data_IF_062922462235
#
_entry.id   IF_062922462235
#
_cell.length_a   1.000
_cell.length_b   1.000
_cell.length_c   1.000
_cell.angle_alpha   90.00
_cell.angle_beta   90.00
_cell.angle_gamma   90.00
#
_symmetry.space_group_name_H-M   'P 1'
#
loop_
_entity.id
_entity.type
_entity.pdbx_description
1 polymer ?
#
# COMPACT_ATOMS: atom_id res chain seq x y z
N UNK A 1 -30.15 45.89 -12.77
CA UNK A 1 -29.20 45.10 -13.10
C UNK A 1 -28.50 44.55 -14.08
N UNK A 2 -27.73 45.35 -14.37
CA UNK A 2 -26.98 45.21 -16.17
C UNK A 2 -26.97 43.85 -16.87
N UNK A 3 -27.38 43.74 -17.46
CA UNK A 3 -27.68 42.60 -18.82
C UNK A 3 -25.96 41.77 -18.74
N UNK A 4 -25.23 42.79 -18.63
CA UNK A 4 -23.33 42.40 -18.64
C UNK A 4 -23.15 41.92 -17.42
N UNK A 5 -23.48 42.16 -16.06
CA UNK A 5 -23.45 41.64 -14.63
C UNK A 5 -23.72 40.37 -14.61
N UNK A 6 -25.07 40.13 -14.91
CA UNK A 6 -25.40 38.64 -14.76
C UNK A 6 -25.00 37.62 -15.69
N UNK A 7 -24.84 37.98 -16.73
CA UNK A 7 -23.90 36.92 -17.76
C UNK A 7 -22.48 36.56 -17.16
N UNK A 8 -21.95 37.51 -16.54
CA UNK A 8 -20.34 37.54 -16.30
C UNK A 8 -20.49 36.42 -14.80
N UNK A 9 -21.51 36.81 -13.75
CA UNK A 9 -21.87 35.74 -12.84
C UNK A 9 -22.47 34.38 -13.26
N UNK A 10 -23.69 34.74 -14.08
CA UNK A 10 -23.53 32.93 -14.54
C UNK A 10 -22.57 32.17 -15.46
N UNK A 11 -21.68 33.08 -15.78
CA UNK A 11 -20.23 32.12 -16.36
C UNK A 11 -19.42 31.67 -15.66
N UNK A 12 -19.49 32.73 -14.29
CA UNK A 12 -18.46 31.96 -13.27
C UNK A 12 -19.16 30.99 -12.70
N UNK A 13 -20.34 31.25 -12.35
CA UNK A 13 -20.91 30.00 -11.51
C UNK A 13 -20.65 29.14 -12.29
N UNK A 14 -20.96 28.78 -13.75
CA UNK A 14 -20.81 27.43 -14.69
C UNK A 14 -19.65 27.28 -14.62
N UNK A 15 -18.48 28.06 -14.89
CA UNK A 15 -17.04 27.30 -14.48
C UNK A 15 -16.69 26.79 -13.19
N UNK A 16 -16.95 27.40 -12.41
CA UNK A 16 -17.04 26.75 -10.88
C UNK A 16 -17.72 25.43 -10.57
N UNK A 17 -19.19 25.59 -11.48
CA UNK A 17 -19.63 24.30 -11.36
C UNK A 17 -18.95 23.29 -11.83
N UNK A 18 -18.29 23.07 -12.99
CA UNK A 18 -17.67 22.64 -14.14
C UNK A 18 -15.93 21.75 -13.29
N UNK A 19 -15.61 23.08 -12.79
CA UNK A 19 -14.22 22.83 -12.28
C UNK A 19 -14.92 22.01 -11.29
N UNK A 20 -15.70 21.94 -10.30
CA UNK A 20 -16.10 21.24 -9.05
C UNK A 20 -16.00 19.72 -9.76
N UNK A 21 -17.26 19.39 -11.00
CA UNK A 21 -17.37 18.09 -11.20
C UNK A 21 -16.53 17.67 -11.76
N UNK A 22 -15.35 18.37 -12.52
CA UNK A 22 -14.08 17.87 -13.10
C UNK A 22 -13.35 17.75 -11.87
N UNK A 23 -13.08 18.45 -10.51
CA UNK A 23 -11.92 17.63 -9.55
C UNK A 23 -12.77 16.68 -8.90
N UNK A 24 -14.34 16.39 -9.02
CA UNK A 24 -14.76 15.24 -8.04
C UNK A 24 -14.31 14.40 -8.94
N UNK A 25 -14.33 13.68 -10.34
CA UNK A 25 -13.73 13.22 -10.99
C UNK A 25 -12.54 12.70 -11.18
N UNK A 26 -11.52 13.53 -10.71
CA UNK A 26 -10.15 13.50 -10.62
C UNK A 26 -9.85 13.12 -9.29
N UNK A 27 -10.68 13.18 -8.47
CA UNK A 27 -10.34 13.04 -7.07
C UNK A 27 -9.58 11.42 -6.35
N UNK A 28 -10.18 10.71 -7.33
CA UNK A 28 -9.75 8.96 -7.05
C UNK A 28 -8.28 9.15 -7.12
N UNK A 29 -8.18 9.40 -8.39
CA UNK A 29 -6.61 9.71 -9.25
C UNK A 29 -6.05 10.30 -8.53
N UNK A 30 -6.15 10.98 -7.88
CA UNK A 30 -5.20 12.69 -7.46
C UNK A 30 -3.96 11.84 -6.36
N UNK A 31 -4.38 10.69 -5.51
CA UNK A 31 -3.11 9.76 -5.13
C UNK A 31 -2.05 9.25 -5.41
N UNK A 32 -3.12 8.43 -6.88
CA UNK A 32 -2.11 8.15 -8.00
C UNK A 32 -1.00 8.45 -8.22
N UNK A 33 -1.63 10.50 -8.56
CA UNK A 33 -0.75 10.92 -9.45
C UNK A 33 0.24 11.88 -8.94
N UNK A 34 0.14 11.73 -7.49
CA UNK A 34 0.69 12.40 -6.33
C UNK A 34 1.90 11.45 -6.19
N UNK A 35 1.30 10.32 -5.88
CA UNK A 35 2.31 9.02 -5.69
C UNK A 35 3.41 8.99 -6.60
N UNK A 36 2.98 9.32 -8.06
CA UNK A 36 3.94 9.15 -9.17
C UNK A 36 4.94 10.78 -8.94
N UNK A 37 4.36 11.42 -8.89
CA UNK A 37 5.41 12.58 -8.49
C UNK A 37 6.18 12.60 -7.63
N UNK A 38 6.32 11.87 -6.18
CA UNK A 38 7.04 11.55 -5.57
C UNK A 38 7.96 10.04 -6.13
N UNK A 39 7.72 9.26 -6.29
CA UNK A 39 8.24 8.20 -6.85
C UNK A 39 9.35 8.60 -7.92
N UNK A 40 9.06 9.54 -9.06
CA UNK A 40 9.65 10.07 -10.09
C UNK A 40 10.94 11.31 -9.88
N UNK A 41 10.43 11.61 -8.55
CA UNK A 41 11.67 12.70 -7.67
C UNK A 41 12.26 12.01 -7.37
N UNK A 42 12.06 10.87 -6.69
CA UNK A 42 12.63 10.18 -5.74
C UNK A 42 13.81 9.19 -6.74
N UNK A 43 12.99 8.72 -7.89
CA UNK A 43 13.73 7.73 -9.13
C UNK A 43 14.75 8.81 -10.09
N UNK A 44 14.64 10.12 -9.92
CA UNK A 44 15.19 11.09 -11.21
C UNK A 44 16.80 10.60 -11.13
N UNK A 45 17.98 10.78 -10.38
CA UNK A 45 19.09 10.31 -10.10
C UNK A 45 19.05 9.23 -11.06
N UNK A 46 18.53 7.96 -10.54
CA UNK A 46 18.37 6.70 -11.67
C UNK A 46 18.13 6.93 -13.03
N UNK A 47 17.05 7.68 -13.62
CA UNK A 47 16.40 7.92 -14.32
C UNK A 47 17.85 9.02 -15.17
N UNK A 48 18.19 9.78 -14.67
CA UNK A 48 19.59 10.21 -15.66
C UNK A 48 20.83 9.65 -15.45
N UNK A 49 21.08 8.32 -14.97
CA UNK A 49 22.17 7.54 -15.35
C UNK A 49 21.37 6.88 -16.77
N UNK A 50 19.89 5.92 -16.61
CA UNK A 50 19.88 5.82 -17.79
C UNK A 50 19.87 6.22 -18.92
N UNK A 51 19.10 7.41 -19.04
CA UNK A 51 19.58 8.33 -19.66
C UNK A 51 20.87 8.96 -20.18
N UNK A 52 22.03 8.67 -19.53
CA UNK A 52 23.11 8.59 -20.36
C UNK A 52 23.09 7.40 -20.88
N UNK A 53 23.08 6.43 -20.10
CA UNK A 53 23.30 4.88 -20.60
C UNK A 53 22.82 4.54 -22.18
N UNK A 54 21.62 5.00 -22.61
CA UNK A 54 20.71 5.49 -23.46
C UNK A 54 20.74 6.37 -24.40
N UNK A 55 21.98 6.62 -24.65
CA UNK A 55 22.68 7.74 -25.17
C UNK A 55 21.66 9.13 -25.39
N UNK A 56 20.89 9.35 -24.43
CA UNK A 56 19.43 10.67 -24.50
C UNK A 56 18.33 10.13 -25.14
N UNK A 57 17.91 8.94 -25.24
CA UNK A 57 16.52 8.47 -25.06
C UNK A 57 16.04 8.17 -24.39
N UNK A 58 15.34 9.20 -23.93
CA UNK A 58 14.28 9.82 -22.75
C UNK A 58 13.23 8.83 -22.77
N UNK A 59 12.57 8.09 -23.69
CA UNK A 59 11.71 7.63 -23.33
C UNK A 59 11.93 6.03 -22.67
N UNK A 60 13.24 5.57 -23.40
CA UNK A 60 13.63 4.26 -22.43
C UNK A 60 14.03 3.97 -21.52
N UNK A 61 14.63 5.32 -21.18
CA UNK A 61 15.37 5.98 -20.02
C UNK A 61 14.05 5.40 -18.87
N UNK A 62 12.93 6.25 -18.97
CA UNK A 62 11.91 6.10 -18.23
C UNK A 62 11.70 5.12 -18.13
N UNK A 63 11.36 3.84 -19.16
CA UNK A 63 11.02 2.62 -19.07
C UNK A 63 11.91 1.97 -18.30
N UNK A 64 13.35 1.79 -17.96
CA UNK A 64 14.01 1.12 -17.66
C UNK A 64 14.13 1.57 -16.54
N UNK A 65 13.71 3.05 -15.79
CA UNK A 65 13.63 3.40 -14.35
C UNK A 65 12.51 2.74 -13.57
N UNK A 66 11.14 2.71 -14.52
CA UNK A 66 10.33 2.43 -14.06
C UNK A 66 10.18 0.70 -13.76
N UNK A 67 10.70 0.25 -14.59
CA UNK A 67 10.63 -1.49 -15.09
C UNK A 67 11.39 -1.72 -13.56
N UNK A 68 12.32 -1.36 -13.46
CA UNK A 68 13.53 -1.65 -12.73
C UNK A 68 12.70 -1.57 -11.11
N UNK A 69 11.85 -0.11 -10.48
CA UNK A 69 11.29 -0.06 -9.79
C UNK A 69 10.23 -0.86 -9.24
N UNK A 70 9.48 -0.86 -10.40
CA UNK A 70 7.87 -2.24 -10.49
C UNK A 70 8.77 -3.77 -9.77
N UNK A 71 9.99 -3.84 -10.68
CA UNK A 71 10.70 -5.19 -10.08
C UNK A 71 11.26 -4.94 -8.49
N UNK A 72 12.16 -4.51 -8.31
CA UNK A 72 12.30 -4.06 -6.90
C UNK A 72 10.60 -3.92 -6.06
N UNK A 73 9.91 -3.47 -6.53
CA UNK A 73 8.93 -3.75 -5.37
C UNK A 73 7.62 -5.23 -5.67
N UNK A 74 7.51 -4.70 -7.01
CA UNK A 74 6.64 -6.30 -7.02
C UNK A 74 7.61 -7.68 -6.64
N UNK A 75 8.82 -7.78 -6.66
CA UNK A 75 9.16 -8.94 -6.33
C UNK A 75 9.03 -9.39 -4.64
N UNK A 76 9.33 -8.38 -3.51
CA UNK A 76 9.16 -8.92 -2.48
C UNK A 76 7.92 -8.63 -2.12
N UNK A 77 6.99 -7.86 -2.61
CA UNK A 77 5.45 -8.22 -2.79
C UNK A 77 4.78 -9.06 -2.88
N UNK A 78 4.92 -9.86 -4.07
CA UNK A 78 4.82 -11.10 -4.67
C UNK A 78 5.33 -12.40 -3.74
N UNK A 79 6.03 -12.22 -3.44
CA UNK A 79 6.76 -13.17 -2.58
C UNK A 79 6.50 -13.19 -0.84
N UNK A 80 6.10 -11.94 -0.50
CA UNK A 80 5.07 -12.13 1.04
C UNK A 80 4.03 -12.34 0.18
N UNK A 81 2.84 -12.13 -0.26
CA UNK A 81 1.69 -12.35 -0.72
C UNK A 81 1.71 -14.02 -0.97
N UNK A 82 2.56 -14.46 -1.60
CA UNK A 82 2.65 -16.24 -1.52
C UNK A 82 3.16 -16.99 -0.32
N UNK A 83 3.89 -16.14 0.04
CA UNK A 83 4.08 -16.89 1.78
C UNK A 83 2.72 -16.61 2.55
N UNK A 84 2.25 -15.71 2.44
CA UNK A 84 1.05 -15.32 3.49
C UNK A 84 -0.31 -16.12 2.85
N UNK A 85 -0.13 -16.63 2.25
CA UNK A 85 -1.44 -17.20 1.14
C UNK A 85 -1.42 -18.70 1.46
N UNK A 86 0.34 -18.93 1.43
CA UNK A 86 0.79 -20.82 1.87
C UNK A 86 0.60 -20.44 3.23
N UNK A 87 0.61 -19.89 3.94
CA UNK A 87 0.72 -19.57 5.11
C UNK A 87 -1.31 -20.05 5.91
N UNK A 88 -1.62 -19.16 5.17
CA UNK A 88 -3.01 -18.71 5.58
C UNK A 88 -4.30 -20.76 4.72
N UNK A 89 -3.53 -21.31 3.72
CA UNK A 89 -4.12 -22.04 3.89
C UNK A 89 -3.50 -23.40 4.45
N UNK A 90 -2.49 -23.42 4.99
CA UNK A 90 -2.20 -24.46 5.67
C UNK A 90 -2.74 -24.31 7.13
N UNK A 91 -2.96 -23.12 7.38
CA UNK A 91 -4.00 -23.05 8.77
C UNK A 91 -5.16 -22.97 8.24
N UNK A 92 -5.84 -23.62 7.53
CA UNK A 92 -7.04 -23.39 7.01
C UNK A 92 -6.99 -25.13 6.83
N UNK A 93 -6.27 -25.68 6.72
CA UNK A 93 -6.40 -27.31 5.80
C UNK A 93 -6.36 -28.16 8.11
N UNK A 94 -5.47 -27.57 8.25
CA UNK A 94 -5.07 -27.50 9.88
C UNK A 94 -6.38 -27.27 10.66
N UNK A 95 -6.83 -26.26 10.90
CA UNK A 95 -8.02 -25.75 11.27
C UNK A 95 -9.58 -26.57 11.02
N UNK A 96 -9.80 -26.07 9.92
CA UNK A 96 -11.09 -27.10 9.61
C UNK A 96 -11.48 -28.56 9.83
N UNK A 97 -10.50 -29.73 9.65
CA UNK A 97 -10.64 -30.90 10.10
C UNK A 97 -10.73 -31.03 11.91
N UNK A 98 -9.76 -29.76 11.96
CA UNK A 98 -9.85 -30.14 14.05
C UNK A 98 -11.32 -29.31 14.41
N UNK A 99 -11.63 -28.15 13.75
CA UNK A 99 -13.22 -28.40 14.60
C UNK A 99 -14.26 -29.15 13.61
N UNK A 100 -14.40 -29.37 12.42
CA UNK A 100 -15.26 -30.85 12.09
C UNK A 100 -15.18 -31.68 12.86
N UNK A 101 -13.86 -32.36 13.22
CA UNK A 101 -13.81 -33.65 14.50
C UNK A 101 -14.62 -32.91 15.69
N UNK A 102 -13.60 -31.50 16.35
CA UNK A 102 -14.60 -31.46 17.47
C UNK A 102 -15.89 -31.21 17.42
N UNK A 103 -16.39 -30.51 16.30
CA UNK A 103 -17.98 -30.26 16.15
C UNK A 103 -18.64 -31.65 15.89
N UNK A 104 -18.14 -32.67 15.08
CA UNK A 104 -18.55 -33.93 14.86
C UNK A 104 -18.59 -34.98 16.33
N UNK A 105 -17.98 -34.65 16.71
CA UNK A 105 -17.94 -35.48 18.58
C UNK A 105 -17.72 -35.03 19.15
N UNK A 106 -19.02 -34.45 19.79
CA UNK A 106 -19.12 -33.75 21.20
C UNK A 106 -18.52 -33.96 22.27
N UNK A 107 -18.27 -35.59 22.50
CA UNK A 107 -17.53 -36.66 23.60
C UNK A 107 -16.12 -35.88 23.73
N UNK A 108 -15.44 -35.53 22.34
CA UNK A 108 -13.96 -35.13 22.21
C UNK A 108 -13.75 -33.88 23.70
N UNK A 109 -14.81 -32.83 23.01
CA UNK A 109 -14.51 -31.67 23.77
C UNK A 109 -14.85 -32.06 25.43
N UNK A 110 -15.56 -32.70 25.69
CA UNK A 110 -16.41 -33.09 26.95
C UNK A 110 -15.08 -33.84 28.04
N UNK A 111 -14.60 -34.85 26.70
CA UNK A 111 -13.60 -35.48 28.00
C UNK A 111 -12.08 -34.57 27.58
N UNK A 112 -11.80 -33.77 27.49
CA UNK A 112 -10.55 -32.63 27.58
C UNK A 112 -11.02 -32.01 28.72
N UNK A 113 -12.59 -31.58 28.70
CA UNK A 113 -13.04 -30.57 30.08
C UNK A 113 -13.17 -31.15 31.05
N UNK A 114 -13.11 -32.72 31.08
CA UNK A 114 -13.58 -33.58 32.11
C UNK A 114 -12.14 -33.59 32.64
N UNK A 115 -10.90 -33.41 31.79
CA UNK A 115 -9.39 -33.41 32.70
C UNK A 115 -9.34 -31.97 33.42
N UNK A 116 -9.81 -30.94 33.46
CA UNK A 116 -9.79 -29.66 34.19
C UNK A 116 -10.32 -29.94 35.64
N UNK A 117 -9.56 -28.91 36.20
CA UNK A 117 -9.99 -29.23 37.86
C UNK A 117 -11.21 -28.06 38.09
N UNK A 118 -11.58 -27.64 37.46
CA UNK A 118 -12.75 -26.66 37.19
C UNK A 118 -13.91 -27.11 36.63
N UNK A 119 -14.20 -28.25 36.20
CA UNK A 119 -15.26 -29.06 35.56
C UNK A 119 -16.67 -28.62 36.08
N UNK A 120 -16.86 -29.22 37.20
CA UNK A 120 -18.29 -28.45 37.74
C UNK A 120 -18.91 -27.44 37.59
N UNK A 121 -18.17 -26.55 37.31
CA UNK A 121 -18.33 -25.04 37.35
C UNK A 121 -18.87 -24.43 35.96
N UNK A 122 -18.09 -25.33 35.05
CA UNK A 122 -17.96 -25.00 33.10
C UNK A 122 -19.34 -26.31 32.87
N UNK A 123 -19.44 -27.42 33.55
CA UNK A 123 -20.72 -27.90 32.83
C UNK A 123 -22.24 -27.55 32.73
N UNK A 124 -22.75 -26.18 33.68
CA UNK A 124 -23.74 -25.79 33.53
C UNK A 124 -23.68 -24.83 32.41
N UNK A 125 -22.62 -24.11 31.67
CA UNK A 125 -22.82 -23.20 30.51
C UNK A 125 -21.95 -24.07 29.31
N UNK A 126 -21.99 -25.18 29.29
CA UNK A 126 -21.12 -25.93 28.42
C UNK A 126 -21.50 -26.18 26.37
N UNK A 127 -22.88 -26.36 26.47
CA UNK A 127 -23.92 -25.64 25.26
C UNK A 127 -23.66 -24.18 24.90
N UNK A 128 -23.82 -23.38 25.78
CA UNK A 128 -23.63 -21.78 25.31
C UNK A 128 -22.07 -22.07 24.80
N UNK A 129 -21.06 -22.49 25.81
CA UNK A 129 -19.69 -22.21 25.10
C UNK A 129 -19.35 -22.83 23.87
N UNK A 130 -20.13 -23.85 23.50
CA UNK A 130 -19.95 -24.71 22.36
C UNK A 130 -20.68 -23.75 21.12
N UNK A 131 -22.08 -23.61 21.51
CA UNK A 131 -22.92 -22.76 20.57
C UNK A 131 -21.96 -20.94 19.97
N UNK A 132 -21.27 -21.25 21.17
CA UNK A 132 -20.20 -19.52 21.11
C UNK A 132 -19.21 -20.01 20.31
N UNK A 133 -18.63 -21.10 20.53
CA UNK A 133 -17.04 -21.36 19.56
C UNK A 133 -17.71 -21.21 18.45
N UNK A 134 -18.97 -22.10 17.88
CA UNK A 134 -19.02 -22.16 16.70
C UNK A 134 -19.84 -21.00 15.98
N UNK A 135 -20.24 -20.10 16.67
CA UNK A 135 -20.33 -18.78 16.16
C UNK A 135 -19.16 -18.19 15.79
N UNK A 136 -17.70 -18.33 16.85
CA UNK A 136 -16.97 -17.53 16.44
C UNK A 136 -16.14 -18.13 15.16
N UNK A 137 -16.29 -19.66 14.97
CA UNK A 137 -15.61 -20.17 13.90
C UNK A 137 -16.74 -19.74 12.37
N UNK A 138 -17.55 -19.09 12.73
CA UNK A 138 -18.55 -18.86 11.35
C UNK A 138 -18.20 -17.59 11.50
N UNK A 139 -17.95 -16.58 11.94
CA UNK A 139 -17.42 -15.37 12.03
C UNK A 139 -16.11 -15.06 11.37
N UNK A 140 -15.40 -16.24 11.97
CA UNK A 140 -14.33 -16.47 11.35
C UNK A 140 -13.74 -17.04 9.70
N UNK A 141 -14.91 -17.62 9.97
CA UNK A 141 -14.87 -17.78 7.60
C UNK A 141 -16.08 -17.20 6.89
N UNK A 142 -16.84 -16.40 7.93
CA UNK A 142 -17.08 -15.52 6.77
C UNK A 142 -16.15 -14.28 6.83
N UNK A 143 -15.90 -13.59 7.84
CA UNK A 143 -14.56 -12.81 7.07
C UNK A 143 -13.67 -13.25 6.59
N UNK A 144 -13.10 -14.51 6.75
CA UNK A 144 -12.32 -14.76 5.69
C UNK A 144 -12.40 -14.60 4.41
N UNK A 145 -13.97 -15.35 3.84
CA UNK A 145 -14.50 -15.15 2.78
C UNK A 145 -14.56 -14.00 1.88
N UNK A 146 -14.83 -13.32 2.85
CA UNK A 146 -15.21 -11.73 2.65
C UNK A 146 -14.15 -11.03 2.36
N UNK A 147 -13.23 -11.21 3.00
CA UNK A 147 -11.21 -10.51 2.63
C UNK A 147 -10.95 -11.23 1.43
N UNK A 148 -11.47 -12.39 1.25
CA UNK A 148 -10.60 -12.92 -0.07
C UNK A 148 -11.94 -12.43 -1.15
N UNK A 149 -12.89 -11.90 -1.51
CA UNK A 149 -13.66 -11.94 -2.45
C UNK A 149 -13.16 -10.02 -2.63
N UNK A 150 -13.18 -8.99 -1.45
CA UNK A 150 -12.46 -8.26 -1.31
C UNK A 150 -11.06 -8.06 -1.77
N UNK A 151 -10.07 -9.11 -1.95
CA UNK A 151 -8.84 -8.94 -2.43
C UNK A 151 -9.15 -8.77 -3.82
N UNK A 152 -10.15 -9.65 -4.42
CA UNK A 152 -10.41 -10.14 -5.84
C UNK A 152 -10.72 -7.91 -6.74
N UNK A 153 -11.53 -7.59 -6.18
CA UNK A 153 -12.00 -6.23 -6.48
C UNK A 153 -10.84 -5.36 -5.84
N UNK A 154 -10.51 -5.61 -4.90
CA UNK A 154 -9.30 -4.35 -4.46
C UNK A 154 -8.35 -4.64 -5.78
N UNK A 155 -7.56 -5.81 -6.34
CA UNK A 155 -6.77 -6.05 -7.20
C UNK A 155 -6.82 -5.32 -8.09
N UNK A 156 -8.23 -5.71 -8.75
CA UNK A 156 -8.62 -4.96 -10.18
C UNK A 156 -8.26 -3.51 -9.85
N UNK A 157 -9.09 -3.06 -9.06
CA UNK A 157 -8.98 -1.40 -8.86
C UNK A 157 -6.87 -0.86 -8.15
N UNK A 158 -6.90 -1.54 -7.51
CA UNK A 158 -4.97 -1.68 -7.18
C UNK A 158 -4.29 -1.45 -8.38
N UNK A 159 -4.68 -2.78 -9.64
CA UNK A 159 -3.98 -2.83 -10.38
C UNK A 159 -4.25 -1.52 -11.95
N UNK A 160 -5.63 -0.92 -11.55
CA UNK A 160 -5.37 0.42 -12.37
C UNK A 160 -4.99 1.42 -12.16
N UNK A 161 -5.24 1.89 -10.84
CA UNK A 161 -4.40 2.76 -9.94
C UNK A 161 -2.99 2.58 -9.92
N UNK A 162 -2.45 1.57 -9.77
CA UNK A 162 -1.05 1.38 -10.48
C UNK A 162 -0.43 1.92 -11.81
N UNK A 163 -1.57 0.72 -12.75
CA UNK A 163 -1.25 1.71 -13.64
C UNK A 163 -1.01 3.22 -14.33
N UNK A 164 -2.45 3.65 -13.86
CA UNK A 164 -2.08 5.22 -13.54
C UNK A 164 -1.14 6.11 -13.08
N UNK A 165 -0.41 5.37 -12.13
CA UNK A 165 0.83 5.73 -11.49
C UNK A 165 1.81 5.74 -12.31
N UNK A 166 2.20 4.26 -12.83
CA UNK A 166 3.26 3.91 -13.30
C UNK A 166 3.44 4.97 -15.05
N UNK A 167 1.89 5.09 -15.84
CA UNK A 167 2.14 6.05 -16.33
C UNK A 167 2.38 7.64 -16.64
N UNK A 168 1.48 8.04 -15.30
CA UNK A 168 1.97 9.36 -15.03
C UNK A 168 3.07 9.56 -14.27
N UNK A 169 3.68 8.74 -14.13
CA UNK A 169 5.21 8.72 -13.76
C UNK A 169 6.71 8.44 -14.86
N UNK A 170 5.98 7.83 -15.73
CA UNK A 170 6.61 7.88 -17.20
C UNK A 170 6.68 9.59 -17.76
N UNK A 171 5.58 10.03 -17.72
CA UNK A 171 5.54 11.65 -18.12
C UNK A 171 6.68 12.23 -17.26
N UNK A 172 6.09 12.53 -16.04
CA UNK A 172 7.24 12.78 -15.19
C UNK A 172 8.66 13.06 -14.99
N UNK A 173 9.20 11.52 -15.36
CA UNK A 173 10.72 11.20 -15.39
C UNK A 173 10.84 12.21 -17.04
N UNK A 174 10.29 12.16 -18.08
CA UNK A 174 10.65 12.14 -19.21
C UNK A 174 9.99 13.97 -19.47
N UNK A 175 9.68 14.63 -19.01
CA UNK A 175 9.05 16.06 -18.75
C UNK A 175 8.31 16.59 -18.08
N UNK A 176 9.20 16.29 -17.00
CA UNK A 176 9.27 16.52 -15.70
C UNK A 176 9.54 18.40 -15.55
N UNK A 177 10.49 18.49 -15.74
CA UNK A 177 11.04 20.13 -15.93
C UNK A 177 10.54 20.55 -17.00
N UNK A 178 9.68 20.51 -18.09
CA UNK A 178 9.14 21.26 -18.74
C UNK A 178 7.57 21.42 -18.34
N UNK A 179 7.16 20.37 -17.41
CA UNK A 179 5.63 20.61 -16.61
C UNK A 179 6.01 21.68 -15.28
N UNK A 180 7.01 21.44 -15.11
CA UNK A 180 7.57 22.28 -13.95
C UNK A 180 7.25 23.90 -14.31
N UNK A 181 8.37 23.88 -15.11
CA UNK A 181 8.62 25.11 -15.84
C UNK A 181 6.98 25.77 -16.26
N UNK A 182 6.37 25.21 -17.06
CA UNK A 182 5.32 25.80 -17.31
C UNK A 182 4.00 25.71 -16.33
N UNK A 183 4.18 25.25 -15.41
CA UNK A 183 2.87 25.39 -14.01
C UNK A 183 3.55 26.50 -13.37
N UNK A 184 5.01 27.04 -13.28
CA UNK A 184 5.36 28.11 -12.70
C UNK A 184 5.40 29.01 -13.94
N UNK A 185 5.50 29.37 -15.01
CA UNK A 185 4.89 30.36 -15.90
C UNK A 185 3.31 31.16 -15.79
N UNK A 186 2.40 30.18 -14.97
CA UNK A 186 0.87 30.19 -14.74
C UNK A 186 0.68 30.90 -13.46
N UNK A 187 1.54 30.85 -12.27
CA UNK A 187 1.26 30.96 -11.27
C UNK A 187 1.99 32.72 -11.25
N UNK A 188 0.98 33.54 -10.41
CA UNK A 188 1.56 35.02 -10.76
C UNK A 188 2.67 35.24 -9.09
N UNK A 189 3.78 34.21 -9.86
CA UNK A 189 4.80 34.80 -8.33
C UNK A 189 6.09 35.35 -9.27
N UNK A 190 6.65 36.37 -8.12
CA UNK A 190 7.69 36.85 -8.36
C UNK A 190 9.13 35.54 -8.74
N UNK A 191 10.04 35.67 -9.56
CA UNK A 191 11.04 34.59 -10.10
C UNK A 191 11.82 34.25 -9.00
N UNK A 192 12.36 35.05 -8.12
CA UNK A 192 12.47 34.95 -6.21
C UNK A 192 11.92 34.34 -5.73
N UNK A 193 10.57 34.54 -5.24
CA UNK A 193 9.71 33.51 -4.87
C UNK A 193 9.83 31.88 -5.74
N UNK A 194 9.67 31.93 -6.74
CA UNK A 194 9.41 30.77 -7.47
C UNK A 194 10.83 29.69 -7.44
N UNK A 195 11.59 30.32 -7.29
CA UNK A 195 12.95 29.88 -7.21
C UNK A 195 13.15 29.35 -5.80
N UNK A 196 12.93 29.99 -5.00
CA UNK A 196 13.07 29.63 -3.50
C UNK A 196 11.69 28.47 -3.10
N UNK A 197 10.56 28.61 -3.89
CA UNK A 197 9.69 27.91 -2.91
C UNK A 197 10.11 26.08 -4.04
N UNK A 198 10.65 26.08 -5.33
CA UNK A 198 11.22 24.95 -5.85
C UNK A 198 12.43 24.23 -4.83
N UNK A 199 13.08 25.22 -4.52
CA UNK A 199 14.44 24.96 -4.04
C UNK A 199 14.07 23.99 -2.38
N UNK A 200 12.94 25.04 -2.09
CA UNK A 200 12.95 24.72 -0.54
C UNK A 200 11.89 23.21 -0.48
N UNK A 201 10.82 23.09 -2.18
CA UNK A 201 10.07 21.64 -2.25
C UNK A 201 11.17 20.56 -2.34
N UNK A 202 12.01 20.77 -3.07
CA UNK A 202 12.81 19.74 -3.31
C UNK A 202 13.88 19.80 -2.16
N UNK A 203 14.28 20.27 -1.45
CA UNK A 203 15.02 20.07 -0.61
C UNK A 203 14.44 19.31 0.53
N UNK A 204 13.10 19.47 0.48
CA UNK A 204 11.94 18.59 1.72
C UNK A 204 11.95 17.76 1.60
N UNK A 205 11.51 17.42 -0.25
CA UNK A 205 11.23 16.24 -0.53
C UNK A 205 11.77 15.11 -0.81
N UNK A 206 13.87 15.49 -1.20
CA UNK A 206 15.01 15.18 -0.67
C UNK A 206 15.05 15.09 0.71
N UNK A 207 15.25 15.20 1.61
CA UNK A 207 14.97 15.21 3.21
C UNK A 207 14.07 14.12 3.56
N UNK A 208 13.18 14.63 3.02
CA UNK A 208 11.94 13.25 3.61
C UNK A 208 12.28 11.73 2.95
N UNK A 209 12.64 11.74 1.90
CA UNK A 209 13.36 10.46 1.20
C UNK A 209 13.88 10.04 1.88
N UNK A 210 15.09 10.89 1.86
CA UNK A 210 16.39 10.32 2.74
C UNK A 210 16.01 9.31 3.87
N UNK A 211 15.57 10.24 4.55
CA UNK A 211 14.85 10.26 6.14
C UNK A 211 14.19 8.70 6.41
N UNK A 212 13.27 8.74 5.08
CA UNK A 212 12.36 7.02 5.09
C UNK A 212 13.09 6.33 4.61
N UNK A 213 14.28 6.29 3.81
CA UNK A 213 14.93 5.41 3.52
C UNK A 213 16.05 4.74 5.06
N UNK A 214 16.50 5.27 5.52
CA UNK A 214 17.35 5.43 6.37
C UNK A 214 16.82 4.86 7.76
N UNK A 215 15.21 5.05 7.88
CA UNK A 215 14.53 4.60 8.70
C UNK A 215 13.94 3.66 7.96
N UNK A 216 13.58 3.06 6.93
CA UNK A 216 13.35 1.30 6.35
C UNK A 216 14.46 0.66 6.31
N UNK A 217 15.87 1.50 6.42
CA UNK A 217 16.97 -0.02 6.48
C UNK A 217 16.83 -0.11 7.93
N UNK A 218 16.99 0.71 9.02
CA UNK A 218 16.86 0.50 10.31
C UNK A 218 15.83 -0.84 10.82
N UNK A 219 15.00 -0.03 10.48
CA UNK A 219 13.64 -1.13 10.34
C UNK A 219 14.07 -2.55 10.06
N UNK A 220 14.39 -2.66 8.54
CA UNK A 220 14.58 -3.82 8.35
C UNK A 220 15.66 -4.59 8.86
N UNK A 221 16.49 -3.62 9.26
CA UNK A 221 17.85 -4.79 9.96
C UNK A 221 17.61 -4.87 11.44
N UNK A 222 17.13 -4.30 11.94
CA UNK A 222 16.42 -4.47 13.59
C UNK A 222 15.14 -5.73 13.51
N UNK A 223 14.57 -5.71 12.38
CA UNK A 223 13.31 -6.30 12.25
C UNK A 223 14.20 -8.08 11.76
N UNK A 224 14.79 -8.27 10.83
CA UNK A 224 15.59 -9.11 10.72
C UNK A 224 16.75 -9.53 11.73
N UNK A 225 17.29 -9.01 12.61
CA UNK A 225 18.22 -9.18 13.54
C UNK A 225 17.27 -10.45 14.58
N UNK A 226 15.88 -9.52 15.54
CA UNK A 226 14.45 -10.63 16.00
C UNK A 226 14.33 -11.11 15.44
N UNK A 227 13.55 -11.35 14.13
CA UNK A 227 13.49 -12.79 13.70
C UNK A 227 14.34 -13.90 13.34
N UNK A 228 15.54 -13.53 13.40
CA UNK A 228 17.14 -14.30 13.39
C UNK A 228 17.10 -14.89 14.88
N UNK A 229 17.04 -13.89 15.85
CA UNK A 229 17.07 -14.41 17.03
C UNK A 229 15.57 -15.70 17.37
N UNK A 230 15.04 -15.49 16.91
CA UNK A 230 14.17 -15.80 17.40
C UNK A 230 13.73 -16.86 16.94
N UNK A 231 14.47 -17.25 15.74
CA UNK A 231 14.41 -18.76 15.03
C UNK A 231 13.30 -18.60 13.98
N UNK A 232 13.15 -17.35 13.40
CA UNK A 232 12.13 -17.39 11.90
C UNK A 232 13.08 -17.62 11.28
N UNK A 233 12.26 -18.74 10.11
CA UNK A 233 13.16 -18.75 8.77
C UNK A 233 13.51 -17.74 7.82
N UNK A 234 14.56 -17.47 7.24
CA UNK A 234 14.62 -16.46 6.37
C UNK A 234 14.69 -15.28 6.70
N UNK A 235 14.98 -14.46 8.23
CA UNK A 235 15.33 -13.70 8.72
C UNK A 235 15.19 -12.45 7.67
N UNK A 236 16.65 -12.59 7.04
CA UNK A 236 17.69 -12.15 6.19
C UNK A 236 16.09 -11.37 5.28
N UNK A 237 15.71 -12.06 4.60
CA UNK A 237 14.59 -11.91 3.57
C UNK A 237 13.69 -10.94 4.32
N UNK A 238 13.24 -11.08 5.31
CA UNK A 238 11.93 -10.84 6.14
C UNK A 238 11.86 -9.47 6.60
N UNK A 239 13.62 -9.33 6.62
CA UNK A 239 13.97 -7.96 7.06
C UNK A 239 14.57 -6.88 6.29
N UNK A 240 14.45 -7.75 4.67
CA UNK A 240 14.33 -6.77 3.54
C UNK A 240 13.19 -6.13 2.80
N UNK A 241 11.97 -7.58 2.87
CA UNK A 241 11.36 -6.96 2.52
C UNK A 241 10.24 -5.68 3.61
N UNK A 242 10.92 -5.45 5.40
CA UNK A 242 10.07 -4.74 5.35
C UNK A 242 10.81 -3.78 5.63
N UNK A 243 12.60 -3.70 4.87
CA UNK A 243 12.76 -1.99 4.34
C UNK A 243 12.27 -1.61 3.40
N UNK A 244 12.22 -2.13 2.09
CA UNK A 244 11.33 -2.00 1.14
C UNK A 244 9.67 -1.52 1.33
N UNK A 245 9.28 -2.31 1.94
CA UNK A 245 8.02 -2.01 2.27
C UNK A 245 7.56 -0.80 3.48
N UNK A 246 8.97 -0.25 4.08
CA UNK A 246 8.48 1.11 4.73
C UNK A 246 8.38 2.18 3.71
N UNK A 247 9.05 2.05 2.81
CA UNK A 247 8.48 3.02 1.95
C UNK A 247 7.08 3.39 1.43
N UNK A 248 6.51 2.35 2.20
CA UNK A 248 4.81 3.12 1.74
C UNK A 248 4.08 3.34 3.07
N UNK A 249 3.95 5.20 3.32
CA UNK A 249 3.63 5.54 4.51
C UNK A 249 2.54 4.91 4.95
N UNK A 250 2.49 4.47 6.28
CA UNK A 250 0.72 3.94 6.71
C UNK A 250 0.69 2.59 7.07
N UNK A 251 1.35 1.74 5.93
CA UNK A 251 1.32 0.33 5.47
C UNK A 251 2.10 -0.48 5.98
N UNK A 252 3.55 -0.12 5.24
CA UNK A 252 4.69 -0.70 5.30
C UNK A 252 5.06 -1.75 6.32
N UNK A 253 5.02 -1.24 7.66
CA UNK A 253 5.76 -1.89 8.61
C UNK A 253 4.73 -3.18 8.92
N UNK A 254 3.54 -3.10 9.11
CA UNK A 254 2.09 -3.36 9.49
C UNK A 254 1.63 -4.62 9.08
N UNK A 255 2.45 -4.76 7.31
CA UNK A 255 1.82 -6.46 6.51
C UNK A 255 3.08 -7.48 6.88
N UNK A 256 4.44 -6.79 7.31
CA UNK A 256 5.06 -7.63 8.26
C UNK A 256 5.06 -8.31 9.01
N UNK A 257 4.79 -7.49 10.66
CA UNK A 257 4.32 -7.74 11.75
C UNK A 257 3.21 -8.36 12.02
N UNK A 258 2.08 -8.34 11.14
CA UNK A 258 0.56 -9.11 11.16
C UNK A 258 1.04 -10.45 10.89
N UNK A 259 1.60 -10.98 9.98
CA UNK A 259 1.45 -12.51 9.51
C UNK A 259 2.81 -13.30 10.54
N UNK A 260 3.89 -12.07 11.34
CA UNK A 260 5.39 -12.70 11.66
C UNK A 260 4.81 -13.32 12.89
#
# INVERSE_FOLDING_TARGET
MNKKAINQWVLLLLVLFISALFLSMIRQFLMAIFLAGIFAALSYPLYHRFDRWFGGRRALASFGTIFLIVFVIIIPLGALLGIVTGQAIKVGETVKPWVEQQLSEPDAISNTLKSLPFYDHIEPYRNWILTKAGQLVGHISSFLIDRLRAVTVGTVNFLFMLFIMLYTMFFFLMDGDKLINKILYYLPLEDQDERRMLNKFTSVTRATLKGTAVIGILQGTLAGAAFAVVGIDSAVFWGTVMAVLSFIPGIGTALVWGPA
#
